data_IF_293475145534
#
_entry.id   IF_293475145534
#
_cell.length_a   1.000
_cell.length_b   1.000
_cell.length_c   1.000
_cell.angle_alpha   90.00
_cell.angle_beta   90.00
_cell.angle_gamma   90.00
#
_symmetry.space_group_name_H-M   'P 1'
#
loop_
_entity.id
_entity.type
_entity.pdbx_description
1 polymer ?
#
# COMPACT_ATOMS: atom_id res chain seq x y z
N UNK A 1 2.17 8.47 26.93
CA UNK A 1 2.49 8.23 26.14
C UNK A 1 3.54 9.03 24.73
N UNK A 2 4.63 7.58 24.14
CA UNK A 2 5.05 8.65 23.17
C UNK A 2 4.47 9.39 21.97
N UNK A 3 4.61 10.31 22.10
CA UNK A 3 4.16 10.66 20.49
C UNK A 3 4.75 10.47 19.19
N UNK A 4 3.65 10.37 17.91
CA UNK A 4 3.83 10.01 16.52
C UNK A 4 5.06 11.61 15.88
N UNK A 5 6.52 11.38 15.54
CA UNK A 5 7.13 12.22 14.65
C UNK A 5 6.05 13.02 13.38
N UNK A 6 6.07 13.49 12.66
CA UNK A 6 6.26 14.22 11.49
C UNK A 6 5.81 12.89 10.14
N UNK A 7 5.11 12.78 9.22
CA UNK A 7 5.24 11.50 8.32
C UNK A 7 5.00 10.43 8.99
N UNK A 8 4.56 10.21 10.00
CA UNK A 8 4.18 8.82 10.80
C UNK A 8 2.83 8.57 11.16
N UNK A 9 2.47 7.58 10.76
CA UNK A 9 1.05 7.03 10.71
C UNK A 9 0.62 7.29 12.08
N UNK A 10 -1.05 7.68 11.47
CA UNK A 10 -1.47 8.40 13.22
C UNK A 10 -3.45 7.29 12.87
N UNK A 11 -3.88 7.85 13.74
CA UNK A 11 -5.56 7.26 13.87
C UNK A 11 -6.24 8.87 14.09
N UNK A 12 -5.36 9.40 15.29
CA UNK A 12 -6.09 10.64 16.19
C UNK A 12 -5.05 11.24 16.11
N UNK A 13 -5.19 12.43 16.24
CA UNK A 13 -4.26 14.28 16.08
C UNK A 13 -3.57 13.86 17.88
N UNK A 14 -4.17 13.47 18.74
CA UNK A 14 -3.50 13.10 19.98
C UNK A 14 -2.35 11.87 19.73
N UNK A 15 -2.19 10.68 18.85
CA UNK A 15 -1.01 10.29 18.42
C UNK A 15 -0.04 11.27 18.14
N UNK A 16 0.00 12.50 17.37
CA UNK A 16 0.67 13.52 17.15
C UNK A 16 1.85 14.00 17.80
N UNK A 17 3.14 14.29 17.78
CA UNK A 17 3.49 15.10 18.27
C UNK A 17 2.98 16.75 17.94
N UNK A 18 3.27 17.16 19.38
CA UNK A 18 2.92 18.79 19.53
C UNK A 18 3.34 19.47 18.30
N UNK A 19 2.02 20.44 17.66
CA UNK A 19 2.28 21.18 16.18
C UNK A 19 2.40 20.23 14.76
N UNK A 20 1.79 19.22 14.85
CA UNK A 20 1.00 18.17 14.43
C UNK A 20 0.08 17.63 14.34
N UNK A 21 -0.84 17.31 13.12
CA UNK A 21 -2.21 16.80 13.76
C UNK A 21 -2.48 15.81 12.71
N UNK A 22 -3.12 15.03 12.54
CA UNK A 22 -3.63 13.79 11.68
C UNK A 22 -4.02 14.58 10.49
N UNK A 23 -3.34 13.96 9.18
CA UNK A 23 -4.01 14.43 8.16
C UNK A 23 -3.65 13.16 7.11
N UNK A 24 -4.87 12.51 6.91
CA UNK A 24 -4.72 11.77 5.65
C UNK A 24 -3.95 10.36 6.27
N UNK A 25 -4.05 10.11 7.85
CA UNK A 25 -3.22 8.95 8.23
C UNK A 25 -2.25 9.16 8.68
N UNK A 26 -2.08 10.32 8.35
CA UNK A 26 -0.36 10.96 8.89
C UNK A 26 -0.55 11.81 9.17
N UNK A 27 0.51 12.21 10.75
CA UNK A 27 1.27 13.13 11.41
C UNK A 27 1.49 14.38 10.24
N UNK A 28 0.85 15.71 9.98
CA UNK A 28 1.49 16.10 8.87
C UNK A 28 1.32 17.78 9.78
N UNK A 29 1.71 19.11 9.56
CA UNK A 29 1.28 20.35 10.18
C UNK A 29 0.18 20.54 9.64
N UNK A 30 -0.56 21.25 10.91
CA UNK A 30 -1.89 21.86 10.37
C UNK A 30 -1.43 22.84 9.18
N UNK A 31 -2.68 22.86 7.90
CA UNK A 31 -3.00 23.76 7.11
C UNK A 31 -3.06 25.29 7.57
N UNK A 32 -2.79 26.24 7.09
CA UNK A 32 -3.09 27.73 7.62
C UNK A 32 -4.49 27.67 7.45
N UNK A 33 -5.32 27.66 7.96
CA UNK A 33 -6.27 28.71 7.50
C UNK A 33 -6.17 29.79 7.25
N UNK A 34 -5.90 29.87 6.25
CA UNK A 34 -6.61 31.48 5.67
C UNK A 34 -7.86 31.60 5.99
N UNK A 35 -7.95 32.47 6.78
CA UNK A 35 -10.08 32.75 7.35
C UNK A 35 -10.28 33.23 8.55
N UNK A 36 -10.53 34.92 8.81
CA UNK A 36 -10.56 34.99 9.75
C UNK A 36 -11.58 34.89 10.59
N UNK A 37 -11.40 35.05 12.21
CA UNK A 37 -12.32 35.80 12.86
C UNK A 37 -12.40 34.68 14.48
N UNK A 38 -12.18 35.60 15.50
CA UNK A 38 -13.06 34.85 16.90
C UNK A 38 -14.70 36.12 16.62
N UNK A 39 -15.46 35.31 17.74
CA UNK A 39 -15.50 34.64 18.89
C UNK A 39 -16.15 33.56 19.37
N UNK A 40 -15.91 32.37 20.25
CA UNK A 40 -17.40 32.40 21.24
C UNK A 40 -18.35 31.68 20.60
N UNK A 41 -18.97 30.42 21.17
CA UNK A 41 -19.83 29.88 21.37
C UNK A 41 -20.17 28.35 20.63
N UNK A 42 -20.47 27.24 21.58
CA UNK A 42 -21.44 26.41 21.88
C UNK A 42 -21.47 25.31 21.26
N UNK A 43 -21.74 24.41 21.46
CA UNK A 43 -22.76 22.66 21.17
C UNK A 43 -22.04 21.90 19.42
N UNK A 44 -21.37 20.96 20.04
CA UNK A 44 -21.22 19.76 19.11
C UNK A 44 -22.88 18.71 19.06
N UNK A 45 -23.27 17.98 18.92
CA UNK A 45 -22.39 17.40 17.28
C UNK A 45 -22.97 17.44 15.65
N UNK A 46 -22.45 18.30 15.03
CA UNK A 46 -22.91 18.02 13.78
C UNK A 46 -21.91 16.89 12.91
N UNK A 47 -23.29 15.94 12.87
CA UNK A 47 -22.69 14.43 12.00
C UNK A 47 -22.26 15.14 10.11
N UNK A 48 -21.38 15.50 10.93
CA UNK A 48 -19.90 15.74 9.45
C UNK A 48 -20.02 14.83 8.30
N UNK A 49 -21.17 14.25 7.64
CA UNK A 49 -21.69 13.29 6.49
C UNK A 49 -19.89 13.47 5.98
N UNK A 50 -19.31 12.15 6.32
CA UNK A 50 -18.36 11.91 5.35
C UNK A 50 -18.66 11.75 3.91
N UNK A 51 -18.16 12.35 3.32
CA UNK A 51 -18.60 12.67 1.29
C UNK A 51 -17.60 11.69 1.10
N UNK A 52 -18.17 10.72 0.16
CA UNK A 52 -16.97 9.68 -0.24
C UNK A 52 -15.95 10.51 -1.25
N UNK A 53 -14.75 10.71 0.22
CA UNK A 53 -13.28 10.98 -1.13
C UNK A 53 -13.63 10.46 -2.20
N UNK A 54 -13.73 10.55 -3.35
CA UNK A 54 -13.68 9.32 -4.35
C UNK A 54 -12.09 9.41 -4.59
N UNK A 55 -11.87 8.15 -3.51
CA UNK A 55 -10.61 7.33 -3.90
C UNK A 55 -10.61 6.93 -5.36
N UNK A 56 -9.72 8.10 -6.39
CA UNK A 56 -8.86 7.56 -7.17
C UNK A 56 -7.82 6.50 -6.77
N UNK A 57 -8.19 5.20 -7.56
CA UNK A 57 -7.63 3.89 -7.36
C UNK A 57 -5.75 4.40 -7.90
N UNK A 58 -5.09 4.52 -7.41
CA UNK A 58 -3.48 4.77 -7.21
C UNK A 58 -2.89 4.01 -8.45
N UNK A 59 -2.17 4.36 -9.29
CA UNK A 59 -1.13 4.41 -10.67
C UNK A 59 0.14 3.22 -10.48
N UNK A 60 0.46 2.96 -11.07
CA UNK A 60 1.93 2.46 -10.88
C UNK A 60 3.09 3.06 -10.32
N UNK A 61 3.48 3.32 -9.34
CA UNK A 61 4.56 3.91 -8.49
C UNK A 61 3.62 4.26 -7.01
N UNK A 62 2.57 4.37 -6.99
CA UNK A 62 1.58 5.32 -6.08
C UNK A 62 2.20 4.16 -4.65
N UNK A 63 2.06 5.26 -3.65
CA UNK A 63 1.89 4.43 -2.53
C UNK A 63 0.59 4.00 -1.64
N UNK A 64 0.42 2.51 -1.56
CA UNK A 64 -0.58 1.71 -1.12
C UNK A 64 -0.76 1.49 -0.11
N UNK A 65 -2.30 1.39 1.06
CA UNK A 65 -1.86 0.38 1.96
C UNK A 65 -2.74 -0.83 1.74
N UNK A 66 -3.23 -1.51 0.26
CA UNK A 66 -4.08 -2.18 0.43
C UNK A 66 -3.63 -2.15 -1.29
N UNK A 67 -4.63 -3.42 -1.80
CA UNK A 67 -4.55 -3.31 -3.10
C UNK A 67 -6.05 -2.43 -3.78
N UNK A 68 -6.91 -2.90 -2.92
CA UNK A 68 -8.28 -1.89 -3.61
C UNK A 68 -7.49 -0.68 -3.85
N UNK A 69 -6.51 0.42 -3.31
CA UNK A 69 -6.24 1.44 -3.29
C UNK A 69 -5.61 1.49 -5.03
N UNK A 70 -5.21 0.42 -5.56
CA UNK A 70 -4.30 0.44 -6.72
C UNK A 70 -6.11 0.31 -8.14
N UNK A 71 -5.10 1.09 -9.15
CA UNK A 71 -6.12 0.69 -10.39
C UNK A 71 -6.15 -0.67 -10.83
N UNK A 72 -6.88 -1.12 -11.21
CA UNK A 72 -7.41 -2.68 -11.99
C UNK A 72 -6.02 -3.00 -12.43
N UNK A 73 -5.88 -4.44 -12.74
CA UNK A 73 -4.39 -4.85 -13.20
C UNK A 73 -3.59 -4.68 -12.07
N UNK A 74 -3.55 -3.68 -10.90
CA UNK A 74 -2.12 -3.33 -10.26
C UNK A 74 -2.16 -3.93 -8.53
N UNK A 75 -1.27 -4.47 -7.94
CA UNK A 75 -2.05 -4.81 -6.76
C UNK A 75 -0.93 -3.69 -5.58
N UNK A 76 -1.08 -4.27 -4.26
CA UNK A 76 -0.16 -3.66 -3.43
C UNK A 76 1.20 -4.49 -2.88
N UNK A 77 1.86 -3.91 -3.20
CA UNK A 77 3.38 -5.10 -3.01
C UNK A 77 4.49 -3.85 -2.17
N UNK A 78 5.09 -4.77 -1.58
CA UNK A 78 6.35 -3.84 -0.84
C UNK A 78 7.43 -3.91 -1.35
N UNK A 79 8.04 -2.59 -1.25
CA UNK A 79 9.42 -1.77 -2.38
C UNK A 79 10.00 -1.00 -1.46
N UNK A 80 11.48 -1.78 -0.64
CA UNK A 80 12.26 -1.14 0.63
C UNK A 80 11.15 -1.26 1.78
N UNK A 81 10.88 -0.03 2.39
CA UNK A 81 10.40 0.54 3.44
C UNK A 81 9.11 0.79 3.36
N UNK A 82 8.53 0.61 2.44
CA UNK A 82 7.05 0.99 1.59
C UNK A 82 6.62 0.26 1.05
N UNK A 83 4.93 0.38 0.69
CA UNK A 83 4.29 -0.31 -0.24
C UNK A 83 3.93 0.63 -1.18
N UNK A 84 4.09 0.21 -2.53
CA UNK A 84 3.26 0.78 -3.60
C UNK A 84 2.71 -0.04 -4.58
N UNK A 85 1.80 0.52 -5.44
CA UNK A 85 1.03 -0.33 -6.69
C UNK A 85 1.94 -0.84 -7.61
N UNK A 86 2.06 -1.62 -8.13
CA UNK A 86 2.79 -2.70 -9.02
C UNK A 86 2.13 -3.71 -9.61
N UNK A 87 2.04 -3.74 -10.79
CA UNK A 87 1.60 -4.42 -11.84
C UNK A 87 1.44 -6.23 -11.37
N UNK A 88 0.24 -6.54 -11.73
CA UNK A 88 -0.09 -7.81 -11.54
C UNK A 88 0.20 -8.77 -12.25
N UNK A 89 1.36 -9.45 -11.67
CA UNK A 89 1.90 -11.00 -13.25
C UNK A 89 1.19 -11.41 -14.15
N UNK A 90 1.77 -11.20 -15.31
CA UNK A 90 1.47 -11.87 -16.70
C UNK A 90 1.88 -12.96 -16.89
N UNK A 91 1.40 -13.55 -17.86
CA UNK A 91 1.93 -15.40 -18.44
C UNK A 91 3.06 -14.99 -19.05
N UNK A 92 3.79 -16.10 -18.36
CA UNK A 92 5.30 -16.31 -18.90
C UNK A 92 6.56 -15.32 -18.01
N UNK A 93 5.65 -14.32 -17.11
CA UNK A 93 6.46 -12.98 -15.95
C UNK A 93 7.06 -13.84 -14.62
N UNK A 94 7.65 -13.49 -14.35
CA UNK A 94 8.70 -14.23 -13.12
C UNK A 94 7.96 -14.27 -11.66
N UNK A 95 7.47 -15.39 -11.28
CA UNK A 95 6.47 -15.05 -10.05
C UNK A 95 7.67 -15.64 -8.77
N UNK A 96 7.88 -15.25 -7.46
CA UNK A 96 7.96 -15.88 -6.66
C UNK A 96 6.84 -16.60 -5.89
N UNK A 97 7.68 -18.09 -5.65
CA UNK A 97 7.30 -19.10 -4.43
C UNK A 97 7.79 -19.09 -3.41
N UNK A 98 7.04 -18.73 -2.53
CA UNK A 98 7.53 -18.58 -1.03
C UNK A 98 7.00 -20.63 -0.56
N UNK A 99 8.31 -21.23 -0.48
CA UNK A 99 8.27 -22.49 0.21
C UNK A 99 7.77 -22.79 1.45
N UNK A 100 8.32 -21.61 2.12
CA UNK A 100 8.07 -21.46 3.77
C UNK A 100 7.45 -20.96 4.43
N UNK A 101 6.44 -21.03 5.02
CA UNK A 101 5.66 -19.54 6.14
C UNK A 101 6.77 -19.00 6.59
N UNK A 102 6.87 -17.32 6.62
CA UNK A 102 7.45 -16.75 7.39
C UNK A 102 8.63 -15.88 6.54
N UNK A 103 9.29 -16.26 5.48
CA UNK A 103 10.30 -16.05 4.52
C UNK A 103 9.56 -14.56 3.63
N UNK A 104 8.34 -14.20 4.04
CA UNK A 104 7.86 -12.59 3.21
C UNK A 104 8.26 -11.72 4.02
N UNK A 105 8.86 -11.64 5.48
CA UNK A 105 9.30 -10.49 6.11
C UNK A 105 10.14 -10.01 5.81
N UNK A 106 11.35 -10.63 5.10
CA UNK A 106 12.62 -10.28 4.98
C UNK A 106 12.50 -9.97 3.19
N UNK A 107 11.55 -10.47 2.29
CA UNK A 107 11.82 -10.14 1.05
C UNK A 107 11.11 -8.10 0.97
N UNK A 108 12.02 -7.19 0.64
CA UNK A 108 12.26 -6.25 0.58
C UNK A 108 11.65 -5.73 -0.91
N UNK A 109 11.06 -6.54 -1.78
CA UNK A 109 11.17 -6.14 -3.17
C UNK A 109 9.97 -6.89 -3.31
N UNK A 110 8.76 -7.28 -3.03
CA UNK A 110 7.55 -8.55 -3.17
C UNK A 110 7.40 -8.10 -4.65
N UNK A 111 6.75 -8.95 -5.20
CA UNK A 111 5.90 -8.78 -6.45
C UNK A 111 4.54 -9.00 -6.21
N UNK A 112 3.61 -8.68 -7.47
CA UNK A 112 2.55 -9.18 -7.48
C UNK A 112 2.44 -10.54 -7.28
N UNK A 113 1.02 -10.90 -7.56
CA UNK A 113 0.67 -12.51 -7.65
C UNK A 113 0.48 -12.41 -9.17
N UNK A 114 0.02 -13.82 -9.60
CA UNK A 114 -0.24 -13.78 -10.74
C UNK A 114 -1.85 -13.32 -11.16
N UNK A 115 -2.02 -13.11 -12.32
CA UNK A 115 -2.83 -12.97 -12.71
C UNK A 115 -4.33 -14.09 -12.69
N UNK A 116 -5.77 -13.27 -12.79
CA UNK A 116 -6.50 -14.55 -12.67
C UNK A 116 -6.48 -15.71 -13.33
N UNK A 117 -7.10 -16.58 -13.25
CA UNK A 117 -6.18 -17.86 -13.94
C UNK A 117 -4.81 -18.26 -14.11
N UNK A 118 -4.03 -18.05 -14.07
CA UNK A 118 -2.49 -18.17 -13.92
C UNK A 118 -2.26 -18.32 -11.90
N UNK A 119 -1.11 -19.81 -12.17
CA UNK A 119 -0.50 -20.11 -11.07
C UNK A 119 1.13 -20.03 -11.21
N UNK A 120 1.31 -19.77 -10.53
CA UNK A 120 2.93 -19.86 -10.67
C UNK A 120 3.48 -20.95 -10.36
N UNK A 121 4.08 -21.47 -11.33
CA UNK A 121 4.42 -22.88 -11.77
C UNK A 121 6.24 -22.94 -11.94
N UNK A 122 6.75 -24.03 -11.64
CA UNK A 122 7.86 -23.61 -12.26
C UNK A 122 8.40 -23.40 -13.43
N UNK A 123 9.54 -22.87 -14.19
CA UNK A 123 9.54 -22.81 -15.92
C UNK A 123 10.16 -24.29 -15.84
N UNK A 124 9.68 -24.96 -16.95
CA UNK A 124 10.53 -26.21 -17.46
C UNK A 124 11.40 -25.61 -18.75
N UNK A 125 12.68 -25.72 -17.93
CA UNK A 125 13.67 -25.46 -18.94
C UNK A 125 14.23 -26.30 -19.85
N UNK A 126 13.64 -26.28 -21.42
CA UNK A 126 14.54 -27.76 -21.97
C UNK A 126 16.11 -27.52 -22.26
N UNK A 127 17.01 -27.97 -21.15
CA UNK A 127 18.35 -27.89 -21.55
C UNK A 127 18.35 -28.83 -19.91
N UNK A 128 19.24 -29.93 -20.35
CA UNK A 128 19.52 -31.27 -19.49
C UNK A 128 21.02 -31.00 -18.53
N UNK A 129 21.00 -29.78 -17.93
CA UNK A 129 22.29 -29.99 -17.30
C UNK A 129 21.84 -28.71 -15.73
N UNK A 130 20.86 -28.00 -15.64
CA UNK A 130 20.61 -27.32 -14.33
C UNK A 130 18.87 -26.69 -14.44
N UNK A 131 17.98 -27.49 -13.46
CA UNK A 131 16.53 -27.62 -13.48
C UNK A 131 16.87 -25.57 -13.17
N UNK A 132 16.01 -24.57 -13.48
CA UNK A 132 15.84 -23.66 -13.60
C UNK A 132 14.80 -23.03 -12.22
N UNK A 133 15.69 -23.11 -11.40
CA UNK A 133 14.86 -22.31 -9.98
C UNK A 133 13.86 -21.41 -10.12
N UNK A 134 13.63 -21.07 -11.34
CA UNK A 134 12.74 -19.83 -11.83
C UNK A 134 11.05 -20.23 -12.12
N UNK A 135 10.77 -19.40 -10.76
CA UNK A 135 9.10 -19.78 -11.58
C UNK A 135 8.08 -18.47 -11.90
N UNK A 136 7.10 -18.79 -12.82
CA UNK A 136 6.95 -18.16 -14.28
C UNK A 136 5.21 -18.26 -13.62
N UNK A 137 4.66 -17.66 -14.35
CA UNK A 137 3.06 -17.01 -14.53
C UNK A 137 2.28 -18.23 -15.64
N UNK A 138 1.79 -19.55 -15.23
CA UNK A 138 1.42 -20.34 -16.50
C UNK A 138 0.00 -20.38 -16.46
N UNK A 139 -0.99 -20.64 -17.20
CA UNK A 139 -2.50 -20.52 -17.20
C UNK A 139 -2.35 -22.17 -15.72
N UNK A 140 -3.67 -22.25 -15.49
CA UNK A 140 -4.14 -23.18 -14.58
C UNK A 140 -4.40 -24.88 -15.63
#
# INVERSE_FOLDING_TARGET
>A
LACRRRRKRCLRDAMCCPGTACSNGICAPPEPQTGENPPDGGDAPDTGRVSPVRFTPGEEGDFCLRSSDCAPGLCCARHFWSKMCKPVLREGQVCTRHRRKGAHGLELFQRCPCAQGLACRAQRGADAAGASRLHTCQPH
#
